data_IF_756360584729
#
_entry.id   IF_756360584729
#
_cell.length_a   1.000
_cell.length_b   1.000
_cell.length_c   1.000
_cell.angle_alpha   90.00
_cell.angle_beta   90.00
_cell.angle_gamma   90.00
#
_symmetry.space_group_name_H-M   'P 1'
#
loop_
_entity.id
_entity.type
_entity.pdbx_description
1 polymer ?
#
# COMPACT_ATOMS: atom_id res chain seq x y z
N UNK A 1 -17.76 1.99 30.93
CA UNK A 1 -17.29 3.49 30.59
C UNK A 1 -15.73 3.41 29.78
N UNK A 2 -15.70 4.00 29.02
CA UNK A 2 -14.20 3.99 28.30
C UNK A 2 -12.99 5.23 29.06
N UNK A 3 -12.04 4.44 29.26
CA UNK A 3 -11.36 5.60 30.10
C UNK A 3 -10.57 6.29 29.16
N UNK A 4 -10.19 7.86 30.03
CA UNK A 4 -9.97 8.94 29.33
C UNK A 4 -8.52 8.18 28.38
N UNK A 5 -7.93 7.37 28.43
CA UNK A 5 -6.16 7.09 27.44
C UNK A 5 -7.50 5.93 26.28
N UNK A 6 -8.19 5.67 26.55
CA UNK A 6 -8.70 5.06 25.48
C UNK A 6 -9.70 5.98 24.43
N UNK A 7 -10.70 7.00 24.94
CA UNK A 7 -11.02 8.17 23.98
C UNK A 7 -9.42 9.31 23.57
N UNK A 8 -8.82 9.16 24.03
CA UNK A 8 -7.58 10.36 23.35
C UNK A 8 -6.90 9.41 22.18
N UNK A 9 -6.93 8.15 21.91
CA UNK A 9 -6.47 6.87 20.89
C UNK A 9 -7.26 7.07 20.40
N UNK A 10 -8.59 7.04 20.15
CA UNK A 10 -9.79 7.38 19.35
C UNK A 10 -9.56 8.76 18.10
N UNK A 11 -9.34 9.44 19.50
CA UNK A 11 -9.54 10.77 18.67
C UNK A 11 -8.08 10.76 17.90
N UNK A 12 -7.24 10.71 17.95
CA UNK A 12 -5.73 10.28 17.70
C UNK A 12 -5.93 9.83 16.05
N UNK A 13 -6.48 8.58 16.73
CA UNK A 13 -6.73 7.21 15.05
C UNK A 13 -8.00 8.44 13.85
N UNK A 14 -8.76 8.80 14.98
CA UNK A 14 -9.90 9.43 13.66
C UNK A 14 -8.83 10.92 12.93
N UNK A 15 -7.93 11.62 13.79
CA UNK A 15 -7.53 12.59 13.09
C UNK A 15 -6.61 12.33 11.84
N UNK A 16 -5.84 11.08 12.13
CA UNK A 16 -4.71 10.40 11.25
C UNK A 16 -5.96 9.18 9.94
N UNK A 17 -6.79 9.31 9.96
CA UNK A 17 -7.54 8.54 9.40
C UNK A 17 -8.27 9.61 8.00
N UNK A 18 -8.53 11.09 8.59
CA UNK A 18 -8.61 12.10 7.78
C UNK A 18 -7.57 12.61 7.41
N UNK A 19 -6.45 12.76 8.23
CA UNK A 19 -5.41 13.16 7.33
C UNK A 19 -4.97 12.70 5.81
N UNK A 20 -4.89 10.97 6.10
CA UNK A 20 -4.10 10.02 5.07
C UNK A 20 -5.30 10.35 3.85
N UNK A 21 -6.85 10.13 4.12
CA UNK A 21 -7.38 9.93 3.26
C UNK A 21 -7.95 11.62 2.51
N UNK A 22 -7.61 12.89 3.27
CA UNK A 22 -7.63 14.14 2.47
C UNK A 22 -6.11 14.41 1.63
N UNK A 23 -5.34 13.03 1.41
CA UNK A 23 -4.32 13.06 0.88
C UNK A 23 -4.23 12.33 -0.19
N UNK A 24 -5.59 11.59 -0.72
CA UNK A 24 -5.82 10.50 -1.86
C UNK A 24 -5.21 10.93 -2.91
N UNK A 25 -4.27 10.58 -4.11
CA UNK A 25 -3.93 10.76 -4.70
C UNK A 25 -4.54 10.96 -6.22
N UNK A 26 -4.25 11.63 -7.35
CA UNK A 26 -5.22 11.48 -8.22
C UNK A 26 -4.97 9.48 -8.87
N UNK A 27 -5.80 9.52 -9.57
CA UNK A 27 -6.14 7.80 -10.22
C UNK A 27 -4.63 7.45 -10.95
N UNK A 28 -5.06 8.79 -12.45
CA UNK A 28 -3.89 8.32 -13.40
C UNK A 28 -2.53 8.66 -12.65
N UNK A 29 -2.46 9.29 -11.70
CA UNK A 29 -1.28 9.73 -11.24
C UNK A 29 -0.45 8.83 -10.57
N UNK A 30 -1.42 8.14 -9.62
CA UNK A 30 -1.09 7.26 -8.93
C UNK A 30 -0.52 5.61 -9.94
N UNK A 31 -1.33 5.45 -10.44
CA UNK A 31 -1.47 3.96 -11.66
C UNK A 31 0.05 4.64 -12.57
N UNK A 32 0.51 5.57 -12.97
CA UNK A 32 1.42 6.37 -13.67
C UNK A 32 3.03 5.92 -12.82
N UNK A 33 3.00 6.30 -11.63
CA UNK A 33 4.21 6.14 -10.58
C UNK A 33 4.57 4.92 -10.27
N UNK A 34 3.07 3.94 -10.08
CA UNK A 34 3.16 2.61 -9.58
C UNK A 34 3.71 1.82 -11.31
N UNK A 35 3.66 2.33 -12.13
CA UNK A 35 4.27 1.69 -13.22
C UNK A 35 4.92 1.64 -13.85
N UNK A 36 5.73 2.91 -13.47
CA UNK A 36 7.38 3.32 -13.48
C UNK A 36 8.31 2.38 -12.72
N UNK A 37 7.59 2.13 -11.20
CA UNK A 37 7.89 1.52 -10.14
C UNK A 37 8.16 -0.01 -10.39
N UNK A 38 7.14 -0.32 -10.95
CA UNK A 38 6.71 -1.54 -11.61
C UNK A 38 7.97 -1.81 -12.30
N UNK A 39 8.14 -1.10 -13.28
CA UNK A 39 9.31 -1.58 -14.46
C UNK A 39 10.55 -1.18 -14.10
N UNK A 40 10.85 -0.37 -13.21
CA UNK A 40 12.19 0.01 -12.32
C UNK A 40 12.33 -1.49 -11.90
N UNK A 41 11.75 -2.43 -10.96
CA UNK A 41 12.11 -3.26 -9.99
C UNK A 41 11.86 -4.81 -11.17
N UNK A 42 11.19 -4.19 -12.51
CA UNK A 42 11.49 -5.64 -13.17
C UNK A 42 12.75 -5.53 -14.38
N UNK A 43 13.07 -4.57 -14.24
CA UNK A 43 14.98 -4.38 -15.42
C UNK A 43 14.03 -3.63 -16.41
N UNK A 44 12.73 -3.41 -16.43
CA UNK A 44 12.67 -2.46 -17.77
C UNK A 44 12.54 -0.85 -17.27
N UNK A 45 13.51 -0.12 -17.65
CA UNK A 45 13.89 0.65 -17.89
C UNK A 45 13.30 1.75 -18.65
N UNK A 46 12.34 2.78 -18.40
CA UNK A 46 11.93 3.95 -19.50
C UNK A 46 11.68 4.69 -18.34
N UNK A 47 11.16 6.33 -18.99
CA UNK A 47 11.07 7.42 -18.19
C UNK A 47 9.28 7.98 -18.86
N UNK A 48 8.82 7.57 -17.62
CA UNK A 48 7.15 7.84 -17.81
C UNK A 48 7.07 9.15 -18.57
N UNK A 49 7.85 9.80 -17.78
CA UNK A 49 7.89 11.62 -17.95
C UNK A 49 8.15 12.36 -19.73
N UNK A 50 8.58 11.09 -20.62
CA UNK A 50 9.14 11.00 -21.70
C UNK A 50 8.44 10.47 -22.87
N UNK A 51 7.48 9.83 -22.26
CA UNK A 51 6.62 8.61 -23.14
C UNK A 51 5.04 9.37 -23.20
N UNK A 52 4.32 8.92 -24.12
CA UNK A 52 3.02 9.56 -24.20
C UNK A 52 2.20 8.82 -23.22
N UNK A 53 0.96 9.45 -22.92
CA UNK A 53 -0.11 8.86 -22.13
C UNK A 53 -0.36 7.42 -22.18
N UNK A 54 -0.78 7.34 -23.87
CA UNK A 54 -1.22 5.89 -24.07
C UNK A 54 -0.26 4.66 -24.26
N UNK A 55 1.29 5.07 -23.91
CA UNK A 55 1.89 4.22 -24.11
C UNK A 55 1.86 3.74 -22.34
N UNK A 56 2.02 4.42 -21.15
CA UNK A 56 1.65 4.48 -19.83
C UNK A 56 0.86 3.50 -19.53
N UNK A 57 -0.88 4.11 -20.37
CA UNK A 57 -1.66 2.80 -20.31
C UNK A 57 -1.80 1.22 -21.04
N UNK A 58 -1.10 1.31 -22.24
CA UNK A 58 -0.59 0.11 -22.54
C UNK A 58 0.54 -1.20 -21.53
N UNK A 59 1.23 0.37 -20.59
CA UNK A 59 2.13 -0.71 -19.66
C UNK A 59 1.20 -1.18 -18.92
N UNK A 60 0.33 -0.41 -18.64
CA UNK A 60 -0.28 -0.33 -17.10
C UNK A 60 -1.21 -1.73 -17.16
N UNK A 61 -1.60 -1.55 -18.44
CA UNK A 61 -2.56 -3.18 -18.94
C UNK A 61 -1.56 -4.78 -19.01
N UNK A 62 -0.72 -4.21 -19.85
CA UNK A 62 0.43 -5.21 -19.66
C UNK A 62 0.47 -5.91 -18.70
N UNK A 63 0.70 -4.34 -17.27
CA UNK A 63 1.59 -5.14 -16.23
C UNK A 63 0.59 -5.66 -15.19
N UNK A 64 -0.80 -5.20 -15.56
CA UNK A 64 -2.41 -5.70 -14.88
C UNK A 64 -2.20 -7.09 -15.33
N UNK A 65 -2.08 -7.77 -16.73
CA UNK A 65 -2.54 -8.77 -17.36
C UNK A 65 -1.37 -10.02 -16.77
N UNK A 66 0.14 -9.11 -16.34
CA UNK A 66 1.32 -10.18 -16.20
C UNK A 66 1.92 -10.24 -14.71
N UNK A 67 0.92 -9.42 -13.78
CA UNK A 67 1.76 -9.29 -12.65
C UNK A 67 0.26 -9.01 -11.49
N UNK A 68 0.03 -10.26 -10.99
CA UNK A 68 -0.73 -10.07 -9.57
C UNK A 68 -0.79 -9.05 -8.72
N UNK A 69 0.31 -8.70 -8.32
CA UNK A 69 0.54 -7.64 -7.53
C UNK A 69 0.07 -6.37 -7.80
N UNK A 70 0.65 -6.19 -9.23
CA UNK A 70 -0.30 -4.71 -9.66
C UNK A 70 -1.68 -4.77 -10.17
N UNK A 71 -2.23 -5.54 -10.62
CA UNK A 71 -3.60 -6.03 -10.88
C UNK A 71 -4.21 -5.80 -9.79
N UNK A 72 -3.99 -6.11 -8.31
CA UNK A 72 -4.31 -5.65 -7.00
C UNK A 72 -4.14 -4.69 -6.47
N UNK A 73 -3.28 -3.68 -6.24
CA UNK A 73 -2.53 -2.17 -6.49
C UNK A 73 -3.93 -1.37 -6.98
N UNK A 74 -3.93 -1.43 -8.58
CA UNK A 74 -4.64 -0.85 -9.60
C UNK A 74 -6.06 -0.96 -9.41
N UNK A 75 -6.94 -2.53 -8.76
CA UNK A 75 -7.74 -2.20 -8.27
C UNK A 75 -8.01 -1.17 -6.86
N UNK A 76 -7.30 -1.63 -5.95
CA UNK A 76 -7.26 -0.32 -4.85
C UNK A 76 -7.24 0.62 -5.17
N UNK A 77 -6.31 1.32 -6.16
CA UNK A 77 -6.15 2.35 -6.58
C UNK A 77 -7.58 3.30 -7.43
N UNK A 78 -8.19 2.24 -8.07
CA UNK A 78 -9.55 2.65 -8.49
C UNK A 78 -10.67 2.54 -7.56
N UNK A 79 -11.00 1.52 -6.61
CA UNK A 79 -11.56 1.51 -5.59
C UNK A 79 -11.44 2.87 -4.38
N UNK A 80 -10.12 3.12 -4.23
CA UNK A 80 -10.44 4.45 -3.39
C UNK A 80 -10.94 5.69 -4.28
N UNK A 81 -10.50 6.08 -5.45
CA UNK A 81 -11.07 6.85 -6.59
C UNK A 81 -12.37 6.88 -6.27
N UNK A 82 -13.30 5.93 -6.65
CA UNK A 82 -14.47 5.63 -7.00
C UNK A 82 -15.00 5.92 -5.10
N UNK A 83 -14.87 5.72 -4.27
CA UNK A 83 -15.27 6.02 -3.08
C UNK A 83 -15.23 7.91 -2.76
N UNK A 84 -14.28 8.48 -3.14
CA UNK A 84 -14.29 9.63 -3.44
C UNK A 84 -15.41 10.39 -4.44
N UNK A 85 -16.07 9.79 -5.31
CA UNK A 85 -16.89 9.94 -5.77
C UNK A 85 -17.96 8.79 -5.24
N UNK A 86 -18.43 8.76 -4.09
CA UNK A 86 -18.83 8.12 -3.46
C UNK A 86 -19.94 7.01 -4.35
N UNK A 87 -19.36 6.42 -4.74
CA UNK A 87 -19.87 5.39 -5.60
C UNK A 87 -19.80 3.95 -4.58
N UNK A 88 -21.34 3.50 -4.80
CA UNK A 88 -21.48 2.55 -3.19
C UNK A 88 -21.13 1.00 -3.60
N UNK A 89 -21.21 0.27 -4.49
CA UNK A 89 -20.93 -1.24 -4.67
C UNK A 89 -19.93 -1.44 -5.06
N UNK A 90 -19.53 -1.23 -6.34
CA UNK A 90 -18.21 -1.07 -7.19
C UNK A 90 -17.19 -1.21 -6.13
N UNK A 91 -16.75 -0.40 -5.63
CA UNK A 91 -15.86 -0.46 -4.56
C UNK A 91 -14.95 -2.30 -3.83
N UNK A 92 -16.38 -2.69 -3.23
CA UNK A 92 -16.26 -4.07 -3.09
C UNK A 92 -16.61 -4.89 -3.78
N UNK A 93 -16.97 -4.75 -4.92
CA UNK A 93 -16.36 -5.88 -6.20
C UNK A 93 -15.02 -5.98 -6.30
N UNK A 94 -14.39 -4.77 -6.73
CA UNK A 94 -13.60 -4.60 -6.91
C UNK A 94 -12.12 -5.34 -5.94
N UNK A 95 -12.69 -4.77 -4.54
CA UNK A 95 -12.43 -5.43 -3.15
C UNK A 95 -12.19 -7.11 -3.56
N UNK A 96 -12.91 -7.67 -3.57
CA UNK A 96 -13.24 -9.39 -3.72
C UNK A 96 -12.49 -9.86 -5.00
N UNK A 97 -12.71 -9.15 -5.93
CA UNK A 97 -11.99 -9.30 -7.68
C UNK A 97 -10.50 -9.38 -7.17
N UNK A 98 -9.91 -8.72 -6.93
CA UNK A 98 -8.49 -8.47 -5.98
C UNK A 98 -8.14 -9.47 -5.05
N UNK A 99 -9.40 -10.07 -4.26
CA UNK A 99 -8.41 -10.93 -3.47
C UNK A 99 -9.54 -12.43 -3.86
N UNK A 100 -10.07 -12.34 -4.76
CA UNK A 100 -9.80 -13.65 -5.49
C UNK A 100 -9.06 -14.12 -6.57
N UNK A 101 -8.28 -12.95 -7.08
CA UNK A 101 -7.52 -13.53 -8.12
C UNK A 101 -6.02 -13.19 -8.00
N UNK A 102 -5.37 -12.47 -6.61
CA UNK A 102 -4.21 -12.55 -6.01
C UNK A 102 -4.06 -12.75 -4.77
N UNK A 103 -5.14 -13.28 -4.11
CA UNK A 103 -5.02 -12.82 -2.56
C UNK A 103 -4.21 -11.78 -1.84
N UNK A 104 -4.96 -10.80 -2.35
CA UNK A 104 -4.34 -9.46 -2.29
C UNK A 104 -5.17 -8.97 -1.02
N UNK A 105 -5.29 -8.40 0.24
CA UNK A 105 -6.14 -8.16 0.58
C UNK A 105 -5.64 -6.26 1.37
N UNK A 106 -5.98 -5.54 0.94
CA UNK A 106 -5.37 -3.92 1.39
C UNK A 106 -6.80 -3.31 1.50
N UNK A 107 -7.25 -3.02 3.04
CA UNK A 107 -7.71 -2.54 3.63
C UNK A 107 -7.68 -0.71 2.86
N UNK A 108 -9.46 -0.29 3.48
CA UNK A 108 -9.78 0.94 3.24
C UNK A 108 -9.25 2.43 4.09
N UNK A 109 -8.28 1.47 5.00
CA UNK A 109 -7.56 2.82 5.92
C UNK A 109 -6.19 3.01 5.78
N UNK A 110 -5.61 1.83 4.75
CA UNK A 110 -4.25 1.86 4.18
C UNK A 110 -4.37 3.47 3.39
N UNK A 111 -3.27 4.21 3.05
CA UNK A 111 -2.80 4.72 2.16
C UNK A 111 -1.39 4.51 1.89
N UNK A 112 -1.43 4.16 0.44
CA UNK A 112 -0.17 4.06 0.04
C UNK A 112 0.28 4.85 -1.08
N UNK A 113 1.56 5.95 -1.04
CA UNK A 113 1.42 6.37 -2.02
C UNK A 113 2.32 5.57 -2.84
N UNK A 114 2.13 6.39 -4.30
CA UNK A 114 2.38 6.37 -5.35
C UNK A 114 3.36 5.83 -5.92
N UNK A 115 4.06 5.03 -6.37
CA UNK A 115 5.29 4.81 -6.79
C UNK A 115 5.86 3.78 -5.57
N UNK A 116 4.99 2.78 -4.95
CA UNK A 116 5.26 1.24 -4.21
C UNK A 116 5.33 0.30 -5.31
N UNK A 117 6.29 -0.65 -5.13
CA UNK A 117 6.16 -2.13 -5.62
C UNK A 117 5.55 -3.16 -5.10
N UNK A 118 4.59 -3.73 -5.15
CA UNK A 118 4.14 -5.23 -4.56
C UNK A 118 4.35 -6.21 -5.70
N UNK A 119 5.75 -7.17 -5.36
CA UNK A 119 5.87 -7.91 -6.39
C UNK A 119 5.16 -9.27 -7.00
N UNK A 120 4.34 -9.56 -5.90
CA UNK A 120 3.60 -10.67 -6.40
C UNK A 120 2.18 -10.67 -5.54
N UNK A 121 1.07 -11.05 -5.27
CA UNK A 121 -0.20 -11.37 -4.37
C UNK A 121 -0.08 -12.26 -3.12
N UNK A 122 -0.38 -12.34 -2.84
CA UNK A 122 -0.40 -12.90 -0.76
C UNK A 122 -0.08 -12.11 0.05
N UNK A 123 -0.73 -11.10 -0.52
CA UNK A 123 -0.27 -9.69 0.74
C UNK A 123 -1.09 -8.98 1.33
N UNK A 124 -0.95 -9.05 3.07
CA UNK A 124 -2.71 -8.10 3.73
C UNK A 124 -1.85 -6.83 4.02
N UNK A 125 -2.65 -6.15 3.80
CA UNK A 125 -2.19 -4.75 4.42
C UNK A 125 -3.19 -3.89 5.19
N UNK A 126 -3.39 -3.99 6.55
CA UNK A 126 -4.65 -3.51 6.89
C UNK A 126 -4.28 -2.60 8.10
N UNK A 127 -5.60 -2.02 8.81
CA UNK A 127 -5.67 -0.60 9.50
C UNK A 127 -4.95 0.74 9.04
N UNK A 128 -4.61 1.57 10.25
CA UNK A 128 -4.91 2.59 9.53
C UNK A 128 -2.96 2.81 9.36
N UNK A 129 -2.72 2.29 8.16
CA UNK A 129 -1.39 2.00 8.01
C UNK A 129 -0.90 3.09 6.57
N UNK A 130 0.38 3.55 6.42
CA UNK A 130 0.91 4.26 5.56
C UNK A 130 2.31 4.07 5.12
N UNK A 131 2.12 3.85 3.68
CA UNK A 131 3.39 3.62 3.09
C UNK A 131 3.95 4.16 2.18
N UNK A 132 4.98 4.64 2.30
CA UNK A 132 5.48 5.79 1.39
C UNK A 132 6.04 5.78 0.09
N UNK A 133 6.63 6.30 -0.86
CA UNK A 133 6.83 5.92 -2.30
C UNK A 133 8.50 5.20 -2.13
N UNK A 134 8.67 4.05 -3.51
CA UNK A 134 9.99 3.54 -3.57
C UNK A 134 9.95 2.37 -2.52
N UNK A 135 8.85 1.80 -1.66
CA UNK A 135 8.99 0.76 -1.17
C UNK A 135 8.83 -0.58 -1.66
N UNK A 136 9.62 -1.54 -1.67
CA UNK A 136 9.42 -2.82 -2.33
C UNK A 136 8.73 -3.71 -1.47
N UNK A 137 7.76 -4.10 -1.76
CA UNK A 137 6.79 -5.56 -0.80
C UNK A 137 6.93 -6.75 -1.69
N UNK A 138 7.46 -7.42 -0.85
CA UNK A 138 7.83 -9.54 -1.45
C UNK A 138 6.44 -9.86 -0.96
N UNK A 139 6.14 -11.26 -1.66
CA UNK A 139 5.05 -11.59 -1.25
C UNK A 139 4.81 -12.21 0.22
N UNK A 140 3.30 -12.79 0.69
CA UNK A 140 3.24 -13.14 1.61
C UNK A 140 4.05 -12.18 3.31
N UNK A 141 3.93 -11.15 2.80
CA UNK A 141 4.26 -10.14 3.48
C UNK A 141 3.07 -9.52 4.27
N UNK A 142 2.88 -9.49 5.78
CA UNK A 142 1.38 -8.66 6.34
C UNK A 142 2.02 -7.53 6.86
N UNK A 143 1.44 -6.65 7.24
CA UNK A 143 1.25 -5.10 7.60
C UNK A 143 0.23 -5.02 7.88
N UNK A 144 0.36 -4.34 9.25
CA UNK A 144 -1.36 -4.29 10.08
C UNK A 144 -0.89 -4.19 11.79
N UNK A 145 -2.17 -4.48 12.17
CA UNK A 145 -3.04 -4.12 13.28
C UNK A 145 -2.43 -5.21 14.10
N UNK A 146 -1.81 -4.50 15.57
CA UNK A 146 -1.72 -5.51 16.56
C UNK A 146 -3.18 -5.85 17.73
N UNK A 147 -3.39 -6.56 18.08
CA UNK A 147 -4.60 -7.56 18.73
C UNK A 147 -4.74 -6.18 19.45
N UNK A 148 -5.89 -5.28 19.57
CA UNK A 148 -6.20 -4.81 20.43
C UNK A 148 -5.86 -2.81 19.84
N UNK A 149 -5.65 -2.81 18.83
CA UNK A 149 -5.33 -1.50 18.26
C UNK A 149 -5.93 -1.14 16.91
N UNK A 150 -6.16 -0.39 16.09
CA UNK A 150 -6.55 0.18 14.92
C UNK A 150 -5.39 0.68 14.18
N UNK A 151 -4.51 1.28 15.26
CA UNK A 151 -3.26 2.59 14.63
C UNK A 151 -2.27 0.97 13.86
N UNK A 152 -2.11 1.37 12.16
CA UNK A 152 -1.15 0.62 11.54
C UNK A 152 0.08 1.32 11.62
N UNK A 153 1.14 0.22 11.14
CA UNK A 153 2.52 0.93 11.03
C UNK A 153 2.78 2.29 9.48
N UNK A 154 3.46 2.60 9.84
CA UNK A 154 4.07 3.92 9.29
C UNK A 154 5.79 3.63 8.94
N UNK A 155 5.51 2.85 7.50
CA UNK A 155 6.37 2.55 6.42
C UNK A 155 7.28 3.74 5.87
N UNK A 156 8.58 4.06 5.81
CA UNK A 156 9.18 5.07 5.41
C UNK A 156 9.42 4.92 3.81
N UNK A 157 10.11 5.53 3.14
CA UNK A 157 10.72 5.65 1.41
C UNK A 157 11.53 4.88 1.76
N UNK A 158 11.73 4.04 0.51
CA UNK A 158 12.53 3.17 0.05
C UNK A 158 12.71 2.38 0.44
N UNK A 159 11.86 1.73 1.29
CA UNK A 159 11.63 0.09 2.07
C UNK A 159 11.85 -1.02 1.57
N UNK A 160 12.59 -1.52 1.69
CA UNK A 160 12.46 -2.94 1.34
C UNK A 160 12.21 -4.23 2.52
N UNK A 161 10.75 -4.61 1.85
CA UNK A 161 9.98 -5.42 3.08
C UNK A 161 10.46 -6.69 2.05
N UNK A 162 11.01 -7.71 2.72
CA UNK A 162 11.21 -9.59 2.37
C UNK A 162 10.23 -9.66 2.03
N UNK A 163 10.11 -11.44 2.12
CA UNK A 163 9.02 -12.28 1.61
C UNK A 163 8.56 -12.89 3.41
N UNK A 164 7.21 -12.98 3.33
CA UNK A 164 6.87 -13.65 4.52
C UNK A 164 6.83 -12.38 5.93
N UNK A 165 7.75 -11.09 5.58
CA UNK A 165 7.99 -10.26 6.85
C UNK A 165 6.80 -10.43 7.68
N UNK A 166 6.30 -10.05 8.94
CA UNK A 166 5.45 -9.49 9.66
C UNK A 166 5.82 -7.79 9.88
N UNK A 167 4.81 -6.65 9.93
CA UNK A 167 5.27 -5.67 10.33
C UNK A 167 3.47 -5.42 10.87
N UNK A 168 3.87 -5.24 12.48
CA UNK A 168 2.76 -5.18 13.02
C UNK A 168 2.46 -4.14 14.30
N UNK A 169 1.34 -3.62 14.37
CA UNK A 169 1.36 -2.54 15.27
C UNK A 169 1.73 -0.86 15.01
N UNK A 170 1.92 -0.09 15.93
CA UNK A 170 2.01 1.51 15.26
C UNK A 170 3.56 1.64 15.60
N UNK A 171 4.38 0.94 14.98
CA UNK A 171 5.67 1.07 14.39
C UNK A 171 5.87 2.07 13.17
N UNK A 172 6.94 2.39 13.44
CA UNK A 172 7.73 3.12 12.13
C UNK A 172 9.19 2.08 11.89
N UNK A 173 8.84 2.03 10.37
CA UNK A 173 9.99 2.03 9.67
C UNK A 173 10.74 3.36 9.27
N UNK A 174 11.95 3.10 9.13
CA UNK A 174 12.65 4.43 8.77
C UNK A 174 12.85 4.34 7.36
N UNK A 175 13.24 5.35 6.59
CA UNK A 175 13.47 5.42 5.35
C UNK A 175 14.62 4.78 5.03
N UNK A 176 14.60 4.02 3.67
CA UNK A 176 15.71 2.73 3.09
C UNK A 176 16.16 1.62 3.92
N UNK A 177 14.92 1.60 5.30
CA UNK A 177 15.27 0.65 5.92
C UNK A 177 15.20 -0.94 5.08
N UNK A 178 15.96 -2.06 5.95
CA UNK A 178 15.44 -3.68 4.83
C UNK A 178 14.85 -4.43 5.95
N UNK A 179 13.84 -4.58 5.85
CA UNK A 179 13.08 -5.58 6.49
C UNK A 179 13.79 -7.35 5.87
N UNK A 180 14.21 -7.83 6.76
CA UNK A 180 14.83 -9.22 5.98
C UNK A 180 13.05 -10.23 6.19
N UNK A 181 13.47 -11.53 5.16
CA UNK A 181 12.17 -12.51 4.83
C UNK A 181 11.71 -13.13 6.55
N UNK A 182 10.71 -12.97 6.44
CA UNK A 182 10.31 -13.52 7.58
C UNK A 182 10.43 -12.88 8.88
N UNK A 183 10.64 -12.13 8.79
CA UNK A 183 11.22 -11.30 9.96
C UNK A 183 9.86 -10.37 10.68
N UNK A 184 9.60 -10.62 12.28
CA UNK A 184 8.65 -9.99 12.43
C UNK A 184 8.74 -8.82 13.01
N UNK A 185 8.37 -7.35 12.92
CA UNK A 185 8.68 -6.68 13.61
C UNK A 185 7.46 -5.59 14.34
N UNK A 186 7.51 -5.51 15.59
CA UNK A 186 6.34 -5.04 16.54
C UNK A 186 7.71 -3.93 17.19
N UNK A 187 8.48 -3.15 16.86
CA UNK A 187 9.38 -2.13 17.06
C UNK A 187 9.45 -1.17 16.08
N UNK A 188 10.03 -0.14 16.70
CA UNK A 188 10.94 1.21 15.21
C UNK A 188 11.64 -0.01 15.25
N UNK A 189 11.99 0.25 13.37
CA UNK A 189 13.11 -0.01 12.87
C UNK A 189 13.61 1.66 12.19
N UNK A 190 14.92 2.15 12.95
CA UNK A 190 15.59 3.00 12.61
C UNK A 190 15.62 3.46 10.78
N UNK A 191 16.36 3.84 10.00
CA UNK A 191 16.11 3.86 8.45
C UNK A 191 17.49 3.74 7.99
N UNK A 192 18.29 3.29 6.96
CA UNK A 192 19.43 3.37 6.29
C UNK A 192 20.42 2.25 6.84
N UNK A 193 19.73 1.19 7.77
CA UNK A 193 20.51 -0.18 8.09
C UNK A 193 20.55 -1.54 7.34
#
# INVERSE_FOLDING_TARGET
MATAGSKAKQKETQRKVQELHGRQPKFLHAVSEDVHCASFHRGEFFDTRAVSGWYVAYRALRLMWVGDGFFAQTCYRARMSMKAHRIPILPRILHKISMMTSQMSIDELVYIHPGVFIAHGQVVIGGVTEIKSGCFIAPWVSIGLMAGDVLGPTIGHGVFVGTGAKILGPVTVGDGAVIAAQAMVTRDVPGWM
#
